data_IF_672903385362
#
_entry.id   IF_672903385362
#
_cell.length_a   1.000
_cell.length_b   1.000
_cell.length_c   1.000
_cell.angle_alpha   90.00
_cell.angle_beta   90.00
_cell.angle_gamma   90.00
#
_symmetry.space_group_name_H-M   'P 1'
#
loop_
_entity.id
_entity.type
_entity.pdbx_description
1 polymer ?
#
# COMPACT_ATOMS: atom_id res chain seq x y z
N UNK A 1 -15.80 -12.79 -7.99
CA UNK A 1 -16.85 -12.48 -7.53
C UNK A 1 -16.03 -11.33 -7.42
N UNK A 2 -16.83 -10.18 -8.31
CA UNK A 2 -15.73 -8.70 -8.03
C UNK A 2 -16.47 -7.32 -7.01
N UNK A 3 -17.32 -7.77 -6.39
CA UNK A 3 -17.56 -7.05 -5.19
C UNK A 3 -16.85 -7.59 -4.05
N UNK A 4 -15.96 -8.93 -4.01
CA UNK A 4 -15.50 -9.38 -3.08
C UNK A 4 -13.53 -8.41 -3.54
N UNK A 5 -13.48 -8.98 -4.23
CA UNK A 5 -12.19 -8.62 -5.51
C UNK A 5 -12.21 -6.52 -4.85
N UNK A 6 -13.13 -5.88 -5.10
CA UNK A 6 -12.96 -4.38 -4.82
C UNK A 6 -13.06 -4.35 -3.22
N UNK A 7 -13.39 -5.11 -2.28
CA UNK A 7 -12.99 -4.70 -0.97
C UNK A 7 -12.09 -5.49 -0.83
N UNK A 8 -11.26 -6.36 -1.12
CA UNK A 8 -9.79 -6.63 -0.85
C UNK A 8 -8.97 -5.88 -1.75
N UNK A 9 -9.35 -4.83 -2.11
CA UNK A 9 -8.31 -3.78 -3.22
C UNK A 9 -8.56 -2.51 -1.84
N UNK A 10 -9.74 -2.42 -1.45
CA UNK A 10 -9.84 -1.11 -0.99
C UNK A 10 -9.34 -1.07 0.65
N UNK A 11 -9.40 -2.60 1.00
CA UNK A 11 -9.00 -2.66 1.91
C UNK A 11 -6.63 -2.69 2.03
N UNK A 12 -6.70 -3.38 0.84
CA UNK A 12 -5.27 -3.19 0.61
C UNK A 12 -4.77 -1.94 0.65
N UNK A 13 -5.29 -1.28 -0.03
CA UNK A 13 -5.28 -0.12 0.06
C UNK A 13 -4.84 0.82 1.02
N UNK A 14 -5.76 1.01 2.12
CA UNK A 14 -5.91 1.35 3.46
C UNK A 14 -4.79 0.60 4.22
N UNK A 15 -4.15 -0.25 3.90
CA UNK A 15 -3.29 -1.13 4.80
C UNK A 15 -2.09 -0.74 4.01
N UNK A 16 -1.46 -0.43 2.96
CA UNK A 16 -0.66 0.35 2.09
C UNK A 16 -0.18 1.81 2.61
N UNK A 17 -1.52 2.49 2.74
CA UNK A 17 -1.57 3.85 3.10
C UNK A 17 -1.02 4.25 5.03
N UNK A 18 -1.78 3.43 5.26
CA UNK A 18 -1.23 3.32 6.81
C UNK A 18 0.26 2.41 7.07
N UNK A 19 0.58 2.08 6.36
CA UNK A 19 1.64 1.07 6.67
C UNK A 19 2.90 2.46 6.14
N UNK A 20 2.30 3.36 4.59
CA UNK A 20 3.64 4.38 4.15
C UNK A 20 3.12 5.52 5.54
N UNK A 21 2.49 6.05 6.57
CA UNK A 21 2.35 6.81 7.38
C UNK A 21 3.24 6.20 8.75
N UNK A 22 2.78 5.16 8.47
CA UNK A 22 4.18 4.69 9.77
C UNK A 22 5.04 4.53 9.50
N UNK A 23 6.00 4.43 8.34
CA UNK A 23 7.11 4.38 8.37
C UNK A 23 7.65 6.14 8.33
N UNK A 24 6.84 6.72 7.39
CA UNK A 24 7.10 8.51 7.32
C UNK A 24 7.24 8.76 9.06
N UNK A 25 6.33 8.49 9.81
CA UNK A 25 6.52 9.01 11.00
C UNK A 25 8.16 7.75 11.82
N UNK A 26 8.70 7.28 11.48
CA UNK A 26 9.44 6.41 12.53
C UNK A 26 10.26 7.32 11.86
N UNK A 27 10.45 7.99 10.70
CA UNK A 27 12.04 8.52 9.89
C UNK A 27 11.47 9.82 10.75
N UNK A 28 10.72 10.42 10.62
CA UNK A 28 10.63 11.63 11.51
C UNK A 28 11.11 11.63 12.93
N UNK A 29 10.57 10.59 13.33
CA UNK A 29 11.10 10.63 15.25
C UNK A 29 12.57 10.31 14.55
N UNK A 30 13.32 9.29 14.20
CA UNK A 30 15.10 8.97 14.46
C UNK A 30 15.72 10.23 13.69
N UNK A 31 14.90 11.15 12.47
CA UNK A 31 15.64 12.25 12.41
C UNK A 31 15.20 13.27 13.09
N UNK A 32 14.74 13.43 13.49
CA UNK A 32 14.19 14.72 15.03
C UNK A 32 15.29 14.29 16.13
N UNK A 33 15.01 12.90 16.93
CA UNK A 33 15.23 12.82 17.83
C UNK A 33 16.37 11.88 18.24
N UNK A 34 16.21 11.07 17.38
CA UNK A 34 17.68 9.71 17.80
C UNK A 34 19.05 10.28 16.78
N UNK A 35 18.88 10.70 15.85
CA UNK A 35 20.26 11.14 15.09
C UNK A 35 21.15 12.57 15.33
N UNK A 36 20.21 13.04 16.25
CA UNK A 36 21.20 14.55 16.88
C UNK A 36 22.37 13.82 17.85
N UNK A 37 21.52 13.35 19.13
CA UNK A 37 22.06 12.37 19.88
C UNK A 37 23.06 11.48 19.86
N UNK A 38 22.83 10.56 18.61
CA UNK A 38 23.71 9.91 18.05
C UNK A 38 25.24 10.40 17.56
N UNK A 39 24.54 11.46 16.81
CA UNK A 39 25.71 12.36 16.19
C UNK A 39 26.97 13.51 17.51
N UNK A 40 25.89 13.95 18.52
CA UNK A 40 26.24 14.66 19.73
C UNK A 40 27.49 13.35 20.59
N UNK A 41 26.92 12.04 20.81
CA UNK A 41 27.88 11.32 21.42
C UNK A 41 28.89 11.23 20.31
N UNK A 42 28.58 10.56 18.95
CA UNK A 42 29.95 10.26 18.21
C UNK A 42 31.26 11.15 18.03
N UNK A 43 30.49 12.74 18.03
CA UNK A 43 31.17 13.78 17.98
C UNK A 43 32.36 14.04 19.44
N UNK A 44 31.36 13.53 20.65
CA UNK A 44 32.17 14.14 21.36
C UNK A 44 33.32 12.42 21.83
N UNK A 45 32.75 11.16 21.45
CA UNK A 45 33.30 9.61 21.99
C UNK A 45 35.09 9.43 20.93
N UNK A 46 34.11 9.83 19.37
CA UNK A 46 35.01 9.33 18.48
C UNK A 46 35.96 10.39 17.69
N UNK A 47 37.02 10.04 17.05
CA UNK A 47 37.64 10.97 16.08
C UNK A 47 37.01 10.93 14.50
N UNK A 48 36.97 11.86 13.64
CA UNK A 48 36.35 11.79 12.36
C UNK A 48 36.60 10.88 11.58
N UNK A 49 37.95 10.11 11.61
CA UNK A 49 38.16 9.00 11.04
C UNK A 49 37.21 7.84 11.23
N UNK A 50 37.15 8.01 12.53
CA UNK A 50 36.69 6.64 13.00
C UNK A 50 34.98 6.67 13.10
N UNK A 51 34.43 7.92 12.96
CA UNK A 51 32.79 8.42 12.58
C UNK A 51 32.53 7.50 11.50
N UNK A 52 33.70 7.68 10.41
CA UNK A 52 33.18 7.28 9.02
C UNK A 52 32.79 5.61 9.04
N UNK A 53 34.40 4.97 9.79
CA UNK A 53 33.91 3.12 9.97
C UNK A 53 33.22 2.96 11.12
N UNK A 54 32.60 3.32 11.84
CA UNK A 54 31.13 3.06 12.90
C UNK A 54 30.07 3.39 11.61
N UNK A 55 29.75 4.54 11.22
CA UNK A 55 29.19 4.64 9.98
C UNK A 55 28.86 3.66 9.07
N UNK A 56 29.63 3.41 9.08
CA UNK A 56 29.81 1.90 7.77
C UNK A 56 29.81 0.66 7.76
N UNK A 57 29.65 1.13 9.41
CA UNK A 57 29.55 -1.03 10.16
C UNK A 57 28.02 -0.95 10.55
N UNK A 58 27.37 0.31 10.63
CA UNK A 58 25.60 0.42 10.73
C UNK A 58 25.16 0.48 9.75
N UNK A 59 25.88 0.52 8.62
CA UNK A 59 24.93 0.37 7.22
C UNK A 59 25.69 -1.17 6.51
N UNK A 60 26.09 -1.92 6.83
CA UNK A 60 26.59 -3.33 6.61
C UNK A 60 26.65 -4.44 7.31
N UNK A 61 25.41 -4.61 6.83
CA UNK A 61 25.21 -6.13 7.73
C UNK A 61 23.96 -6.76 6.33
N UNK A 62 24.76 -7.72 5.44
CA UNK A 62 23.56 -8.07 4.51
C UNK A 62 22.92 -9.27 4.87
N UNK A 63 24.05 -10.31 5.62
CA UNK A 63 22.75 -10.94 6.25
C UNK A 63 21.39 -10.44 7.44
N UNK A 64 21.69 -9.74 8.07
CA UNK A 64 20.51 -8.77 8.83
C UNK A 64 19.30 -8.55 7.85
N UNK A 65 19.26 -8.48 6.84
CA UNK A 65 18.00 -8.34 6.07
C UNK A 65 16.72 -8.15 6.02
N UNK A 66 16.67 -9.35 6.37
CA UNK A 66 15.71 -10.41 6.81
C UNK A 66 15.02 -9.56 8.17
N UNK A 67 16.16 -9.77 8.98
CA UNK A 67 15.96 -9.59 10.46
C UNK A 67 15.66 -7.91 10.56
N UNK A 68 16.35 -7.19 10.06
CA UNK A 68 16.11 -5.77 9.95
C UNK A 68 14.25 -5.71 9.36
N UNK A 69 14.26 -6.24 8.08
CA UNK A 69 12.36 -6.42 7.38
C UNK A 69 11.70 -6.64 8.47
N UNK A 70 11.86 -7.86 9.53
CA UNK A 70 10.84 -8.15 10.29
C UNK A 70 10.91 -7.03 11.53
N UNK A 71 11.87 -6.53 12.01
CA UNK A 71 11.84 -5.82 13.20
C UNK A 71 11.54 -4.06 12.20
N UNK A 72 11.60 -3.88 11.25
CA UNK A 72 10.67 -2.84 10.27
C UNK A 72 9.49 -2.77 10.69
N UNK A 73 8.93 -3.93 10.05
CA UNK A 73 7.54 -4.13 9.72
C UNK A 73 6.48 -4.28 11.05
N UNK A 74 7.50 -4.96 12.23
CA UNK A 74 6.70 -4.60 13.60
C UNK A 74 6.78 -3.22 14.40
N UNK A 75 7.73 -2.42 14.15
CA UNK A 75 7.62 -0.51 14.36
C UNK A 75 6.54 -0.26 13.76
N UNK A 76 6.68 -0.46 12.44
CA UNK A 76 5.63 0.10 11.55
C UNK A 76 4.36 -0.16 11.63
N UNK A 77 4.11 -1.50 11.76
CA UNK A 77 2.71 -1.88 12.08
C UNK A 77 2.37 -1.06 14.08
N UNK A 78 3.01 -0.79 14.92
CA UNK A 78 2.83 -0.21 15.86
C UNK A 78 2.49 1.29 15.83
N UNK A 79 2.74 1.96 15.29
CA UNK A 79 2.97 3.43 14.66
C UNK A 79 2.09 3.73 13.46
N UNK A 80 1.40 3.05 12.56
CA UNK A 80 1.26 2.88 11.36
C UNK A 80 -0.40 3.77 11.48
N UNK A 81 -1.30 3.06 12.59
CA UNK A 81 -2.45 3.60 12.80
C UNK A 81 -2.49 4.91 13.52
N UNK A 82 -1.40 5.14 14.51
CA UNK A 82 -1.42 6.67 15.56
C UNK A 82 -1.03 7.57 14.23
N UNK A 83 -0.06 7.47 13.50
CA UNK A 83 0.30 8.03 12.51
C UNK A 83 -0.98 8.77 11.76
N UNK A 84 -1.31 8.03 10.97
CA UNK A 84 -2.69 8.17 10.30
C UNK A 84 -3.86 8.70 11.23
N UNK A 85 -3.93 8.64 12.02
CA UNK A 85 -5.29 9.37 13.23
C UNK A 85 -4.57 11.00 13.27
N UNK A 86 -3.14 10.93 13.32
CA UNK A 86 -2.47 12.10 13.31
C UNK A 86 -2.73 13.54 12.66
N UNK A 87 -3.23 12.94 11.02
CA UNK A 87 -3.75 13.53 10.12
C UNK A 87 -5.13 14.24 10.43
N UNK A 88 -5.24 15.57 9.34
CA UNK A 88 -6.86 16.22 10.10
C UNK A 88 -7.93 15.57 9.51
N UNK A 89 -8.85 15.53 9.80
CA UNK A 89 -9.98 14.38 9.10
C UNK A 89 -10.10 14.58 7.91
N UNK A 90 -9.77 15.93 7.01
CA UNK A 90 -9.79 16.00 5.60
C UNK A 90 -8.77 15.16 4.77
N UNK A 91 -7.73 15.12 5.34
CA UNK A 91 -6.33 14.36 4.95
C UNK A 91 -6.83 12.99 5.02
N UNK A 92 -7.48 12.71 6.59
CA UNK A 92 -8.16 11.34 6.46
C UNK A 92 -9.00 10.32 5.28
N UNK A 93 -10.20 12.06 4.98
CA UNK A 93 -11.01 11.36 4.24
C UNK A 93 -10.59 11.01 2.97
N UNK A 94 -9.40 12.03 2.29
CA UNK A 94 -8.90 11.83 0.93
C UNK A 94 -8.62 10.62 1.03
N UNK A 95 -7.16 10.31 2.08
CA UNK A 95 -6.67 8.76 1.66
C UNK A 95 -7.78 7.90 1.91
N UNK A 96 -8.36 7.78 2.70
CA UNK A 96 -9.21 6.72 2.24
C UNK A 96 -10.08 6.39 1.41
N UNK A 97 -10.31 7.58 1.09
CA UNK A 97 -11.34 7.70 -0.53
C UNK A 97 -10.40 6.65 -1.74
N UNK A 98 -11.95 6.60 -2.28
CA UNK A 98 -11.33 5.12 -2.95
C UNK A 98 -12.68 5.24 -3.84
N UNK A 99 -12.03 5.41 -5.59
CA UNK A 99 -13.26 5.77 -6.37
C UNK A 99 -13.25 4.63 -7.55
N UNK A 100 -14.54 3.64 -7.35
CA UNK A 100 -14.67 2.42 -8.27
C UNK A 100 -16.08 2.91 -9.08
N UNK A 101 -15.59 2.72 -10.37
CA UNK A 101 -16.88 3.07 -11.79
C UNK A 101 -16.79 2.16 -11.83
N UNK A 102 -17.22 0.82 -11.23
CA UNK A 102 -18.08 -0.38 -11.78
C UNK A 102 -16.65 -1.28 -12.19
N UNK A 103 -17.70 -2.31 -13.24
CA UNK A 103 -16.74 -3.31 -14.16
C UNK A 103 -17.15 -3.08 -15.05
N UNK A 104 -16.34 -2.85 -16.31
CA UNK A 104 -16.91 -2.61 -17.61
C UNK A 104 -17.24 -4.12 -18.29
N UNK A 105 -16.46 -5.03 -17.55
CA UNK A 105 -16.63 -6.79 -18.78
C UNK A 105 -18.07 -7.12 -18.72
N UNK A 106 -19.15 -6.48 -16.99
CA UNK A 106 -20.72 -6.79 -17.32
C UNK A 106 -21.18 -6.00 -18.40
N UNK A 107 -21.00 -4.61 -18.28
CA UNK A 107 -21.53 -4.34 -19.72
C UNK A 107 -21.47 -4.88 -20.79
N UNK A 108 -20.90 -5.77 -21.02
CA UNK A 108 -20.07 -6.34 -22.55
C UNK A 108 -20.70 -7.43 -22.21
N UNK A 109 -20.67 -8.49 -21.28
CA UNK A 109 -21.69 -9.47 -21.49
C UNK A 109 -23.05 -9.67 -20.80
N UNK A 110 -23.81 -8.52 -20.98
CA UNK A 110 -25.15 -8.10 -21.42
C UNK A 110 -25.27 -7.65 -22.68
N UNK A 111 -24.03 -7.42 -23.89
CA UNK A 111 -24.80 -6.78 -24.70
C UNK A 111 -24.53 -8.13 -25.47
N UNK A 112 -23.30 -9.22 -25.39
CA UNK A 112 -23.91 -10.79 -25.47
C UNK A 112 -24.99 -11.61 -25.28
N UNK A 113 -25.23 -11.25 -24.13
CA UNK A 113 -26.76 -12.20 -23.78
C UNK A 113 -27.96 -11.87 -24.84
N UNK A 114 -27.56 -10.22 -25.07
CA UNK A 114 -28.92 -9.86 -25.72
C UNK A 114 -28.77 -9.89 -26.94
N UNK A 115 -27.94 -10.03 -27.54
CA UNK A 115 -27.20 -10.45 -29.58
C UNK A 115 -27.89 -12.00 -29.37
N UNK A 116 -27.62 -12.55 -28.29
CA UNK A 116 -27.76 -14.14 -28.46
C UNK A 116 -29.48 -14.34 -28.66
N UNK A 117 -29.86 -14.05 -27.29
CA UNK A 117 -31.22 -14.18 -27.64
C UNK A 117 -32.36 -13.04 -28.34
N UNK A 118 -31.69 -11.96 -29.01
CA UNK A 118 -31.98 -11.48 -30.18
C UNK A 118 -32.03 -12.70 -31.84
N UNK A 119 -31.12 -13.19 -32.00
CA UNK A 119 -30.49 -14.10 -33.09
C UNK A 119 -31.32 -14.98 -32.96
N UNK A 120 -31.84 -15.90 -31.42
CA UNK A 120 -32.63 -17.09 -31.45
C UNK A 120 -33.61 -16.42 -31.85
N UNK A 121 -34.22 -15.27 -31.37
CA UNK A 121 -36.10 -14.98 -31.34
C UNK A 121 -36.05 -14.86 -33.17
N UNK A 122 -34.94 -14.43 -33.97
CA UNK A 122 -35.32 -14.05 -35.16
C UNK A 122 -34.95 -15.68 -36.12
N UNK A 123 -34.22 -16.37 -35.78
CA UNK A 123 -34.41 -17.89 -36.26
C UNK A 123 -35.58 -18.58 -36.34
N UNK A 124 -36.45 -18.15 -35.42
CA UNK A 124 -37.76 -19.05 -34.28
C UNK A 124 -38.23 -18.48 -35.28
N UNK A 125 -38.66 -16.61 -35.35
CA UNK A 125 -39.74 -16.31 -35.88
C UNK A 125 -39.56 -16.51 -37.73
N UNK A 126 -38.00 -16.86 -37.94
CA UNK A 126 -38.05 -17.17 -39.61
C UNK A 126 -38.42 -18.65 -40.03
N UNK A 127 -38.78 -19.45 -39.21
CA UNK A 127 -38.50 -20.93 -39.41
C UNK A 127 -37.14 -21.45 -39.78
N UNK A 128 -36.66 -20.82 -39.38
CA UNK A 128 -34.89 -21.48 -39.76
C UNK A 128 -34.14 -22.67 -38.65
N UNK A 129 -33.74 -23.46 -38.83
CA UNK A 129 -32.51 -23.61 -38.47
C UNK A 129 -31.41 -22.89 -37.87
N UNK A 130 -31.29 -22.67 -36.95
CA UNK A 130 -29.85 -21.97 -36.12
C UNK A 130 -29.12 -23.73 -36.38
N UNK A 131 -28.00 -22.29 -36.48
CA UNK A 131 -26.46 -23.49 -36.08
C UNK A 131 -26.57 -24.04 -34.61
#
# INVERSE_FOLDING_TARGET
NQKLLIRFLLQWKKDCDRERHGEKAILALLAGEMLPVLFTIAAKVLSPKEVGVWAKGLLCEHEDEVRCEVERSKMVSRTKEAAFLCLSPSEQSLVDSFIWLGCCMHKELNMVKGGVVAIMGFWKDKDLSGP
#
